data_IF_680362045965
#
_entry.id   IF_680362045965
#
_cell.length_a   1.000
_cell.length_b   1.000
_cell.length_c   1.000
_cell.angle_alpha   90.00
_cell.angle_beta   90.00
_cell.angle_gamma   90.00
#
_symmetry.space_group_name_H-M   'P 1'
#
loop_
_entity.id
_entity.type
_entity.pdbx_description
1 polymer ?
#
# COMPACT_ATOMS: atom_id res chain seq x y z
N UNK A 1 7.66 0.24 -8.76
CA UNK A 1 7.10 1.32 -8.11
C UNK A 1 5.33 1.13 -7.99
N UNK A 2 4.97 0.00 -7.06
CA UNK A 2 3.10 -0.24 -7.40
C UNK A 2 2.80 -0.33 -5.85
N UNK A 3 3.32 0.06 -4.88
CA UNK A 3 2.54 -0.88 -3.08
C UNK A 3 1.66 -0.28 -3.10
N UNK A 4 0.95 0.69 -3.50
CA UNK A 4 -0.71 1.44 -3.57
C UNK A 4 -1.38 0.23 -4.35
N UNK A 5 -1.30 -0.13 -5.55
CA UNK A 5 -1.68 -0.50 -6.21
C UNK A 5 -1.53 -2.17 -5.69
N UNK A 6 -0.46 -2.99 -5.46
CA UNK A 6 -0.88 -4.25 -5.06
C UNK A 6 -1.19 -4.14 -3.75
N UNK A 7 -1.45 -3.12 -2.57
CA UNK A 7 -2.71 -3.32 -1.74
C UNK A 7 -3.96 -3.09 -1.97
N UNK A 8 -4.49 -2.32 -2.72
CA UNK A 8 -5.56 -2.06 -3.29
C UNK A 8 -6.02 -3.87 -4.14
N UNK A 9 -5.05 -4.11 -5.16
CA UNK A 9 -5.22 -5.78 -5.34
C UNK A 9 -5.49 -7.20 -4.29
N UNK A 10 -4.95 -6.73 -3.08
CA UNK A 10 -4.82 -7.53 -2.22
C UNK A 10 -5.97 -7.76 -1.19
N UNK A 11 -6.66 -6.69 -0.97
CA UNK A 11 -7.68 -6.06 -0.30
C UNK A 11 -9.09 -6.42 -0.87
N UNK A 12 -9.38 -5.92 -2.31
CA UNK A 12 -10.26 -6.53 -3.30
C UNK A 12 -10.29 -8.06 -4.03
N UNK A 13 -8.93 -9.09 -3.64
CA UNK A 13 -9.24 -10.14 -3.56
C UNK A 13 -9.81 -10.71 -2.53
N UNK A 14 -9.46 -9.87 -0.96
CA UNK A 14 -9.97 -10.66 0.55
C UNK A 14 -11.52 -10.27 -0.14
N UNK A 15 -11.90 -8.87 0.13
CA UNK A 15 -13.15 -8.70 -0.39
C UNK A 15 -13.98 -8.15 -1.91
N UNK A 16 -14.40 -9.19 -2.41
CA UNK A 16 -14.77 -9.23 -3.79
C UNK A 16 -16.25 -8.01 -4.05
N UNK A 17 -16.86 -7.63 -2.69
CA UNK A 17 -17.77 -6.37 -3.15
C UNK A 17 -17.31 -5.47 -3.09
N UNK A 18 -15.93 -4.84 -3.34
CA UNK A 18 -14.90 -3.81 -3.64
C UNK A 18 -15.03 -3.78 -5.12
N UNK A 19 -14.94 -4.77 -5.79
CA UNK A 19 -15.43 -4.84 -7.01
C UNK A 19 -16.62 -4.04 -7.57
N UNK A 20 -17.24 -4.21 -7.08
CA UNK A 20 -18.65 -3.50 -7.44
C UNK A 20 -19.12 -2.36 -6.71
N UNK A 21 -18.19 -1.99 -5.58
CA UNK A 21 -18.25 -0.77 -5.39
C UNK A 21 -16.68 -0.14 -4.60
N UNK A 22 -16.36 -0.22 -5.68
CA UNK A 22 -14.79 0.44 -5.90
C UNK A 22 -14.79 2.07 -5.06
N UNK A 23 -15.63 2.79 -4.95
CA UNK A 23 -15.59 3.74 -3.85
C UNK A 23 -15.52 3.60 -2.13
N UNK A 24 -16.29 2.18 -1.74
CA UNK A 24 -16.17 2.11 -0.90
C UNK A 24 -14.30 1.96 0.05
N UNK A 25 -13.62 1.64 -1.20
CA UNK A 25 -12.25 1.24 -0.63
C UNK A 25 -11.13 3.07 -0.83
N UNK A 26 -11.24 3.89 -0.34
CA UNK A 26 -10.71 4.72 -0.11
C UNK A 26 -8.92 5.18 0.18
N UNK A 27 -8.19 4.91 -0.52
CA UNK A 27 -6.62 5.40 -0.69
C UNK A 27 -5.93 6.00 -0.96
N UNK A 28 -4.96 6.92 -0.12
CA UNK A 28 -4.52 8.21 0.08
C UNK A 28 -2.94 7.84 0.23
N UNK A 29 -2.27 8.56 -0.48
CA UNK A 29 -0.48 8.81 -0.02
C UNK A 29 -0.75 9.84 0.37
N UNK A 30 0.27 9.92 1.68
CA UNK A 30 0.53 10.97 2.93
C UNK A 30 1.91 11.09 2.70
N UNK A 31 2.61 12.09 3.26
CA UNK A 31 3.70 12.36 3.26
C UNK A 31 5.01 11.78 2.46
N UNK A 32 5.16 11.28 1.16
CA UNK A 32 5.41 10.95 -0.33
C UNK A 32 6.95 11.89 0.20
N UNK A 33 7.99 11.12 -0.10
CA UNK A 33 9.26 11.43 -0.25
C UNK A 33 10.42 10.63 -1.07
N UNK A 34 10.96 11.45 -2.01
CA UNK A 34 12.19 10.66 -2.13
C UNK A 34 13.72 10.33 -1.83
N UNK A 35 13.95 9.46 -0.95
CA UNK A 35 14.82 9.36 -0.32
C UNK A 35 16.10 8.54 -0.96
N UNK A 36 17.74 9.45 -0.81
CA UNK A 36 18.83 8.41 -1.29
C UNK A 36 18.80 7.34 -0.73
N UNK A 37 18.87 6.33 -1.07
CA UNK A 37 19.58 4.93 -0.21
C UNK A 37 20.95 4.77 -0.51
N UNK A 38 22.24 4.77 0.49
CA UNK A 38 23.44 4.36 0.52
C UNK A 38 23.53 2.63 0.44
N UNK A 39 24.44 2.69 -0.40
CA UNK A 39 24.38 1.28 0.07
C UNK A 39 25.40 0.84 1.08
N UNK A 40 25.57 -0.40 1.35
CA UNK A 40 26.70 -0.89 2.35
C UNK A 40 27.76 -0.23 2.19
N UNK A 41 28.48 0.32 3.01
CA UNK A 41 30.11 0.33 3.15
C UNK A 41 30.85 -0.66 2.20
N UNK A 42 31.63 0.09 1.08
CA UNK A 42 32.54 -1.45 0.61
C UNK A 42 31.71 -2.00 -0.81
N UNK A 43 30.67 -1.39 -1.10
CA UNK A 43 29.95 -1.99 -2.43
C UNK A 43 30.18 -0.83 -3.15
N UNK A 44 30.94 -1.00 -4.60
CA UNK A 44 31.16 -0.10 -5.50
C UNK A 44 29.84 0.20 -6.50
N UNK A 45 28.70 -0.39 -6.30
CA UNK A 45 27.40 -0.51 -6.88
C UNK A 45 26.14 -0.56 -5.93
N UNK A 46 25.51 0.31 -5.35
CA UNK A 46 24.26 0.35 -5.36
C UNK A 46 23.74 2.43 -4.05
N UNK A 47 24.53 2.84 -4.86
CA UNK A 47 23.62 4.40 -4.73
C UNK A 47 22.23 4.89 -5.46
N UNK A 48 21.23 4.46 -4.59
CA UNK A 48 19.47 4.10 -5.60
C UNK A 48 18.44 5.71 -4.66
N UNK A 49 17.82 5.53 -5.43
CA UNK A 49 16.67 6.09 -4.98
C UNK A 49 15.43 5.33 -4.29
N UNK A 50 14.51 5.91 -3.20
CA UNK A 50 13.70 5.00 -2.59
C UNK A 50 12.47 5.82 -2.86
N UNK A 51 11.12 5.29 -2.87
CA UNK A 51 9.72 6.62 -2.16
C UNK A 51 9.66 5.87 -0.97
N UNK A 52 9.30 6.98 -0.35
CA UNK A 52 8.72 6.70 0.99
C UNK A 52 7.15 7.25 0.95
N UNK A 53 6.62 6.87 1.61
CA UNK A 53 5.14 7.04 1.78
C UNK A 53 4.26 6.50 3.13
N UNK A 54 3.14 7.45 3.50
CA UNK A 54 2.38 6.37 3.98
C UNK A 54 1.07 6.23 3.37
N UNK A 55 0.35 5.27 3.33
CA UNK A 55 -0.61 4.67 3.07
C UNK A 55 -1.73 4.88 3.73
N UNK A 56 -2.47 5.44 3.53
CA UNK A 56 -3.51 5.61 4.52
C UNK A 56 -5.17 5.28 3.70
N UNK A 57 -5.87 4.11 4.44
CA UNK A 57 -6.69 3.29 3.88
C UNK A 57 -7.85 3.19 4.49
N UNK A 58 -9.19 3.87 3.85
CA UNK A 58 -10.57 3.81 4.28
C UNK A 58 -11.47 2.59 4.02
N UNK A 59 -12.08 1.73 4.50
CA UNK A 59 -13.45 1.12 4.56
C UNK A 59 -14.53 1.95 4.48
N UNK A 60 -15.07 1.82 3.44
CA UNK A 60 -16.57 2.56 4.26
C UNK A 60 -17.58 1.77 4.11
N UNK A 61 -18.69 2.11 5.03
CA UNK A 61 -19.69 0.78 5.56
C UNK A 61 -19.42 -0.52 5.32
N UNK A 62 -18.31 -1.35 6.19
CA UNK A 62 -17.92 -2.03 6.20
C UNK A 62 -18.31 -3.25 7.18
N UNK A 63 -19.19 -4.05 6.66
CA UNK A 63 -20.00 -4.98 7.96
C UNK A 63 -18.85 -6.52 7.55
N UNK A 64 -17.95 -6.70 7.44
CA UNK A 64 -16.87 -7.62 7.38
C UNK A 64 -15.99 -7.75 8.58
N UNK A 65 -15.45 -9.01 8.62
CA UNK A 65 -14.38 -9.11 9.30
C UNK A 65 -13.18 -8.31 9.70
N UNK A 66 -12.99 -7.62 10.51
CA UNK A 66 -11.29 -6.60 10.73
C UNK A 66 -10.90 -7.88 10.65
N UNK A 67 -10.82 -8.93 11.38
CA UNK A 67 -9.22 -10.15 11.05
C UNK A 67 -8.71 -10.62 9.65
N UNK A 68 -10.03 -10.42 9.13
CA UNK A 68 -9.66 -10.74 7.51
C UNK A 68 -9.03 -9.58 6.89
N UNK A 69 -8.99 -8.62 7.10
CA UNK A 69 -8.59 -7.32 6.49
C UNK A 69 -6.87 -7.28 6.77
N UNK A 70 -7.00 -7.88 8.40
CA UNK A 70 -5.63 -7.75 8.98
C UNK A 70 -4.70 -8.88 8.20
N UNK A 71 -5.31 -9.91 7.50
CA UNK A 71 -4.55 -10.83 7.00
C UNK A 71 -4.12 -10.65 5.58
N UNK A 72 -4.79 -9.86 5.04
CA UNK A 72 -4.53 -9.38 3.71
C UNK A 72 -3.24 -8.26 3.31
N UNK A 73 -2.91 -7.61 4.47
CA UNK A 73 -1.95 -6.54 4.25
C UNK A 73 -0.31 -6.99 4.96
#
# INVERSE_FOLDING_TARGET
>A
MRKHDSFRTAITAAFPELVRNPQALAVFIDRGRIAARAGPAGADKATGFEWRYTLNAVLIDFIGDTNKLAVAV
#
